data_IF_787083493173
#
_entry.id   IF_787083493173
#
_cell.length_a   1.000
_cell.length_b   1.000
_cell.length_c   1.000
_cell.angle_alpha   90.00
_cell.angle_beta   90.00
_cell.angle_gamma   90.00
#
_symmetry.space_group_name_H-M   'P 1'
#
loop_
_entity.id
_entity.type
_entity.pdbx_description
1 polymer ?
#
# COMPACT_ATOMS: atom_id res chain seq x y z
N UNK A 1 -38.77 -11.72 29.61
CA UNK A 1 -37.17 -11.45 29.87
C UNK A 1 -37.08 -10.96 28.28
N UNK A 2 -37.57 -11.75 27.23
CA UNK A 2 -37.86 -11.89 25.68
C UNK A 2 -38.25 -10.44 25.43
N UNK A 3 -39.47 -9.21 26.11
CA UNK A 3 -39.82 -8.45 25.66
C UNK A 3 -38.39 -6.96 25.47
N UNK A 4 -37.83 -7.07 27.06
CA UNK A 4 -36.48 -6.20 26.98
C UNK A 4 -35.44 -6.10 26.16
N UNK A 5 -35.28 -7.68 26.06
CA UNK A 5 -34.27 -7.85 24.59
C UNK A 5 -34.87 -7.31 23.08
N UNK A 6 -35.97 -7.36 23.09
CA UNK A 6 -36.01 -6.77 21.51
C UNK A 6 -36.40 -5.63 21.91
N UNK A 7 -36.97 -4.67 22.41
CA UNK A 7 -36.72 -3.55 23.03
C UNK A 7 -35.85 -2.66 22.39
N UNK A 8 -34.58 -3.63 23.65
CA UNK A 8 -32.80 -2.90 23.56
C UNK A 8 -32.57 -3.40 21.89
N UNK A 9 -32.85 -5.10 21.26
CA UNK A 9 -32.24 -4.75 20.07
C UNK A 9 -33.13 -3.68 18.83
N UNK A 10 -34.01 -3.65 19.46
CA UNK A 10 -34.97 -2.35 18.21
C UNK A 10 -34.54 -0.84 18.66
N UNK A 11 -34.30 -0.46 19.77
CA UNK A 11 -33.54 0.59 20.01
C UNK A 11 -32.23 0.87 19.23
N UNK A 12 -31.16 0.09 19.58
CA UNK A 12 -29.94 -0.15 19.61
C UNK A 12 -30.47 -0.10 17.31
N UNK A 13 -30.73 -0.83 17.19
CA UNK A 13 -30.56 -0.54 15.52
C UNK A 13 -31.13 0.89 15.13
N UNK A 14 -32.09 1.23 16.10
CA UNK A 14 -32.88 3.01 15.74
C UNK A 14 -31.38 3.73 15.87
N UNK A 15 -30.44 3.57 17.05
CA UNK A 15 -29.60 4.74 17.32
C UNK A 15 -28.29 4.79 16.54
N UNK A 16 -27.81 3.34 15.81
CA UNK A 16 -26.96 3.20 14.38
C UNK A 16 -27.54 3.45 13.49
N UNK A 17 -28.91 3.66 13.09
CA UNK A 17 -29.70 4.35 11.98
C UNK A 17 -29.42 5.58 12.20
N UNK A 18 -29.91 6.00 13.33
CA UNK A 18 -29.78 7.64 13.22
C UNK A 18 -28.06 8.30 13.15
N UNK A 19 -26.98 7.41 13.91
CA UNK A 19 -25.71 7.61 13.62
C UNK A 19 -25.30 7.49 12.09
N UNK A 20 -25.76 6.71 11.37
CA UNK A 20 -25.66 6.70 10.39
C UNK A 20 -26.06 7.79 8.82
N UNK A 21 -27.13 8.23 9.22
CA UNK A 21 -27.86 9.67 8.87
C UNK A 21 -27.28 10.57 9.50
N UNK A 22 -26.47 10.90 10.59
CA UNK A 22 -25.85 12.22 10.76
C UNK A 22 -24.71 12.22 10.22
N UNK A 23 -23.87 10.67 10.70
CA UNK A 23 -22.66 10.88 9.62
C UNK A 23 -22.82 11.17 8.34
N UNK A 24 -23.41 12.34 7.51
CA UNK A 24 -23.36 12.73 6.40
C UNK A 24 -21.99 12.67 5.48
N UNK A 25 -22.20 12.82 4.22
CA UNK A 25 -21.38 12.37 3.32
C UNK A 25 -19.86 12.61 3.59
N UNK A 26 -19.18 13.59 4.31
CA UNK A 26 -17.99 14.00 4.43
C UNK A 26 -17.18 12.95 5.68
N UNK A 27 -18.25 12.56 6.69
CA UNK A 27 -17.92 11.70 7.37
C UNK A 27 -17.90 10.20 7.62
N UNK A 28 -18.62 9.66 5.96
CA UNK A 28 -18.65 8.47 5.07
C UNK A 28 -17.30 8.28 4.25
N UNK A 29 -17.03 9.35 3.58
CA UNK A 29 -16.23 9.17 2.57
C UNK A 29 -14.09 9.40 4.04
N UNK A 30 -14.43 10.22 5.26
CA UNK A 30 -13.43 9.61 5.88
C UNK A 30 -12.58 8.26 6.50
N UNK A 31 -14.20 8.16 7.07
CA UNK A 31 -14.24 6.55 7.21
C UNK A 31 -13.73 5.53 5.95
N UNK A 32 -14.22 5.80 4.91
CA UNK A 32 -13.90 5.02 4.07
C UNK A 32 -12.28 5.12 3.69
N UNK A 33 -12.40 6.15 3.99
CA UNK A 33 -10.43 6.50 3.47
C UNK A 33 -9.58 5.68 4.77
N UNK A 34 -9.96 5.65 5.84
CA UNK A 34 -9.30 5.39 7.11
C UNK A 34 -9.58 3.74 6.72
N UNK A 35 -10.56 3.23 6.52
CA UNK A 35 -11.03 1.66 6.40
C UNK A 35 -9.83 1.43 5.29
N UNK A 36 -9.90 2.01 4.17
CA UNK A 36 -8.95 1.41 2.92
C UNK A 36 -7.33 1.99 3.06
N UNK A 37 -7.22 2.93 4.30
CA UNK A 37 -5.82 2.65 4.77
C UNK A 37 -5.51 2.09 5.88
N UNK A 38 -6.19 1.30 6.29
CA UNK A 38 -6.39 0.06 7.21
C UNK A 38 -6.08 -1.08 6.78
N UNK A 39 -7.14 -1.35 5.42
CA UNK A 39 -6.87 -2.56 4.79
C UNK A 39 -5.66 -2.94 3.94
N UNK A 40 -5.61 -1.35 3.15
CA UNK A 40 -4.50 -1.83 2.01
C UNK A 40 -2.67 -1.19 2.92
N UNK A 41 -3.10 -0.46 4.06
CA UNK A 41 -1.55 -0.71 5.05
C UNK A 41 -0.96 -1.76 5.14
N UNK A 42 -1.17 -2.91 5.11
CA UNK A 42 0.19 -4.08 5.61
C UNK A 42 0.89 -4.30 4.19
N UNK A 43 -0.39 -3.78 3.05
CA UNK A 43 0.40 -4.27 1.82
C UNK A 43 1.51 -3.16 1.17
N UNK A 44 0.96 -1.74 1.36
CA UNK A 44 1.71 -0.91 0.97
C UNK A 44 3.61 -1.05 2.05
N UNK A 45 3.12 -1.63 3.01
CA UNK A 45 4.37 -1.61 3.48
C UNK A 45 5.46 -2.83 3.64
N UNK A 46 4.67 -3.95 3.03
CA UNK A 46 5.24 -4.97 2.00
C UNK A 46 5.95 -4.58 0.80
N UNK A 47 5.25 -3.93 0.17
CA UNK A 47 5.25 -3.39 -1.75
C UNK A 47 6.57 -2.36 -1.36
N UNK A 48 6.86 -1.71 -0.71
CA UNK A 48 7.94 -0.64 -0.06
C UNK A 48 9.33 -1.76 0.43
N UNK A 49 8.98 -2.44 1.09
CA UNK A 49 9.60 -3.71 1.63
C UNK A 49 10.76 -4.24 0.21
N UNK A 50 9.67 -4.32 -0.63
CA UNK A 50 9.75 -5.43 -1.25
C UNK A 50 10.91 -4.40 -2.80
N UNK A 51 10.70 -3.62 -2.74
CA UNK A 51 10.92 -2.90 -3.92
C UNK A 51 12.08 -2.01 -3.53
N UNK A 52 12.27 -1.68 -2.32
CA UNK A 52 13.71 -1.39 -1.69
C UNK A 52 14.61 -2.57 -1.81
N UNK A 53 14.26 -3.80 -1.20
CA UNK A 53 14.95 -5.31 -2.09
C UNK A 53 15.42 -5.11 -3.28
N UNK A 54 14.58 -5.21 -4.28
CA UNK A 54 14.98 -4.95 -5.26
C UNK A 54 15.68 -4.25 -6.22
N UNK A 55 15.66 -2.87 -5.50
CA UNK A 55 16.73 -1.73 -5.81
C UNK A 55 17.90 -2.35 -5.04
N UNK A 56 18.45 -2.78 -4.22
CA UNK A 56 19.21 -2.66 -3.73
C UNK A 56 20.09 -4.19 -3.74
N UNK A 57 19.21 -5.09 -4.27
CA UNK A 57 19.87 -6.00 -4.92
C UNK A 57 20.53 -5.29 -6.74
N UNK A 58 19.92 -4.90 -7.09
CA UNK A 58 20.12 -4.01 -8.76
C UNK A 58 21.58 -3.26 -8.15
N UNK A 59 21.57 -2.92 -6.97
CA UNK A 59 22.52 -2.13 -6.62
C UNK A 59 23.82 -2.73 -6.53
N UNK A 60 24.04 -3.98 -5.94
CA UNK A 60 24.62 -4.70 -5.51
C UNK A 60 25.23 -5.45 -6.89
N UNK A 61 24.61 -5.78 -7.60
CA UNK A 61 24.47 -6.14 -8.82
C UNK A 61 25.03 -5.44 -9.94
N UNK A 62 25.43 -4.59 -9.54
CA UNK A 62 25.65 -2.94 -10.43
C UNK A 62 27.16 -3.07 -9.91
N UNK A 63 27.62 -2.33 -8.68
CA UNK A 63 28.93 -2.36 -8.03
C UNK A 63 29.85 -4.08 -8.52
N UNK A 64 29.01 -5.17 -8.38
CA UNK A 64 30.31 -6.30 -8.77
C UNK A 64 30.49 -6.59 -10.32
N UNK A 65 29.52 -6.26 -11.25
CA UNK A 65 29.21 -6.04 -12.45
C UNK A 65 30.15 -5.80 -13.82
N UNK A 66 30.13 -4.21 -13.78
CA UNK A 66 30.71 -3.21 -14.09
C UNK A 66 32.15 -2.72 -13.67
N UNK A 67 32.76 -1.57 -14.46
CA UNK A 67 33.81 -0.60 -14.23
C UNK A 67 33.09 0.99 -13.77
N UNK A 68 33.33 1.13 -12.83
CA UNK A 68 32.67 2.32 -12.14
C UNK A 68 33.77 3.27 -12.09
N UNK A 69 33.75 4.50 -12.59
CA UNK A 69 34.51 5.79 -12.51
C UNK A 69 33.91 7.02 -11.79
N UNK A 70 34.37 6.75 -10.59
CA UNK A 70 33.46 7.91 -9.64
C UNK A 70 32.17 7.48 -9.45
N UNK A 71 30.78 8.19 -9.83
CA UNK A 71 29.58 8.16 -9.49
C UNK A 71 28.81 7.42 -11.07
N UNK A 72 30.14 7.18 -12.03
CA UNK A 72 29.47 6.73 -13.28
C UNK A 72 29.49 5.26 -13.49
N UNK A 73 28.50 4.09 -13.65
CA UNK A 73 28.50 3.23 -13.92
C UNK A 73 28.14 2.92 -15.29
N UNK A 74 29.57 1.89 -15.76
CA UNK A 74 30.00 1.89 -17.12
C UNK A 74 29.63 0.14 -17.12
N UNK A 75 28.36 -0.64 -17.67
CA UNK A 75 28.51 -2.25 -17.77
C UNK A 75 29.39 -2.40 -18.76
N UNK A 76 29.83 -3.49 -18.63
CA UNK A 76 30.91 -4.13 -20.07
C UNK A 76 29.91 -4.63 -21.17
N UNK A 77 28.33 -4.64 -20.93
CA UNK A 77 28.04 -5.38 -22.42
C UNK A 77 27.83 -4.17 -23.28
N UNK A 78 27.88 -2.49 -22.76
CA UNK A 78 27.95 -1.49 -23.86
C UNK A 78 29.35 -1.41 -24.74
N UNK A 79 30.48 -2.17 -24.37
CA UNK A 79 31.59 -2.51 -25.03
C UNK A 79 31.63 -3.34 -26.16
N UNK A 80 30.22 -4.34 -26.12
CA UNK A 80 30.34 -5.20 -27.29
C UNK A 80 30.29 -4.18 -28.69
N UNK A 81 30.49 -4.73 -29.96
CA UNK A 81 29.94 -4.57 -31.32
C UNK A 81 28.74 -4.75 -31.38
N UNK A 82 27.96 -3.61 -31.47
CA UNK A 82 26.57 -3.84 -32.00
C UNK A 82 26.47 -5.10 -32.89
N UNK A 83 25.25 -6.27 -33.07
CA UNK A 83 25.30 -7.10 -34.29
C UNK A 83 24.98 -6.16 -35.50
N UNK A 84 25.45 -6.68 -36.75
CA UNK A 84 24.88 -6.23 -37.99
C UNK A 84 23.48 -6.40 -38.05
N UNK A 85 22.55 -5.72 -38.37
CA UNK A 85 21.06 -5.86 -38.23
C UNK A 85 21.14 -6.63 -39.77
#
# INVERSE_FOLDING_TARGET
MIEKVLAGTALAVCVVMLLRLCLGARARYRFDQAWRAAVHAPMWVVHRVRASRGAAEAIRRAKSAGEWEGNVYTPKSFKRPRKPH
#
